data_IF_874493040563
#
_entry.id   IF_874493040563
#
_cell.length_a   1.000
_cell.length_b   1.000
_cell.length_c   1.000
_cell.angle_alpha   90.00
_cell.angle_beta   90.00
_cell.angle_gamma   90.00
#
_symmetry.space_group_name_H-M   'P 1'
#
loop_
_entity.id
_entity.type
_entity.pdbx_description
1 polymer ?
#
# COMPACT_ATOMS: atom_id res chain seq x y z
N UNK A 1 -27.26 -5.90 15.31
CA UNK A 1 -26.85 -6.09 14.41
C UNK A 1 -26.47 -4.49 13.93
N UNK A 2 -25.05 -3.80 13.64
CA UNK A 2 -25.40 -2.70 13.29
C UNK A 2 -25.88 -2.70 11.78
N UNK A 3 -26.59 -0.81 11.54
CA UNK A 3 -27.05 -1.06 10.20
C UNK A 3 -26.16 -0.48 9.11
N UNK A 4 -26.72 -1.32 7.90
CA UNK A 4 -25.57 -1.19 6.96
C UNK A 4 -25.37 0.01 6.42
N UNK A 5 -25.68 1.25 6.95
CA UNK A 5 -25.77 2.58 6.60
C UNK A 5 -24.50 3.12 7.24
N UNK A 6 -24.46 2.94 8.39
CA UNK A 6 -23.49 3.80 9.53
C UNK A 6 -22.39 3.54 8.75
N UNK A 7 -21.99 3.11 8.14
CA UNK A 7 -20.37 2.79 7.71
C UNK A 7 -19.87 4.33 6.44
N UNK A 8 -19.56 5.01 7.10
CA UNK A 8 -19.10 6.27 6.07
C UNK A 8 -18.12 5.64 5.03
N UNK A 9 -18.69 6.76 3.76
CA UNK A 9 -18.50 6.24 2.50
C UNK A 9 -16.47 6.76 2.13
N UNK A 10 -16.21 5.62 2.20
CA UNK A 10 -14.33 5.89 1.84
C UNK A 10 -14.21 6.38 0.59
N UNK A 11 -13.30 7.46 0.83
CA UNK A 11 -12.65 7.89 -0.32
C UNK A 11 -10.85 8.33 -0.44
N UNK A 12 -10.59 8.78 -1.63
CA UNK A 12 -9.14 9.25 -1.49
C UNK A 12 -8.81 10.26 -2.17
N UNK A 13 -8.02 10.95 -1.56
CA UNK A 13 -7.19 12.53 -1.59
C UNK A 13 -6.42 12.03 -3.26
N UNK A 14 -6.04 13.33 -3.90
CA UNK A 14 -5.15 13.20 -4.84
C UNK A 14 -4.03 13.75 -4.86
N UNK A 15 -2.82 13.45 -4.22
CA UNK A 15 -2.01 14.43 -4.39
C UNK A 15 -0.71 14.43 -5.89
N UNK A 16 0.06 15.65 -5.79
CA UNK A 16 0.79 15.76 -7.07
C UNK A 16 2.30 15.32 -6.75
N UNK A 17 2.30 16.07 -5.17
CA UNK A 17 3.87 16.07 -5.03
C UNK A 17 3.97 15.64 -2.98
N UNK A 18 5.60 15.58 -3.51
CA UNK A 18 5.94 15.93 -1.66
C UNK A 18 5.89 17.20 -1.10
N UNK A 19 5.77 18.62 -1.45
CA UNK A 19 5.34 19.53 -0.81
C UNK A 19 4.04 19.52 -0.50
N UNK A 20 2.74 19.02 -1.65
CA UNK A 20 1.67 18.90 -1.27
C UNK A 20 1.16 17.42 -0.07
N UNK A 21 2.23 16.80 0.03
CA UNK A 21 2.01 15.51 1.16
C UNK A 21 2.87 16.04 2.08
N UNK A 22 3.90 17.23 2.33
CA UNK A 22 3.92 17.76 3.83
C UNK A 22 3.44 18.26 4.21
N UNK A 23 3.20 19.56 3.17
CA UNK A 23 1.97 20.37 3.92
C UNK A 23 0.10 19.40 4.68
N UNK A 24 -0.26 18.61 3.83
CA UNK A 24 -1.35 17.84 3.71
C UNK A 24 -1.66 17.12 5.01
N UNK A 25 -0.55 16.33 5.29
CA UNK A 25 -0.41 15.53 5.75
C UNK A 25 0.05 14.90 7.18
N UNK A 26 -0.55 15.01 8.69
CA UNK A 26 -0.12 15.22 9.45
C UNK A 26 -0.37 13.30 9.96
N UNK A 27 0.20 12.47 8.87
CA UNK A 27 0.66 10.95 9.45
C UNK A 27 1.71 10.28 9.79
N UNK A 28 1.55 9.59 11.01
CA UNK A 28 2.90 9.12 11.69
C UNK A 28 3.33 8.13 10.55
N UNK A 29 2.65 7.17 10.24
CA UNK A 29 3.07 6.16 9.17
C UNK A 29 2.69 6.34 7.73
N UNK A 30 3.38 6.22 6.95
CA UNK A 30 3.19 6.44 4.97
C UNK A 30 3.57 5.16 4.89
N UNK A 31 2.31 4.00 4.05
CA UNK A 31 2.79 3.24 3.47
C UNK A 31 2.19 3.57 2.29
N UNK A 32 3.05 2.86 1.32
CA UNK A 32 3.26 2.86 -0.38
C UNK A 32 2.99 1.88 -0.92
N UNK A 33 1.86 1.96 -1.82
CA UNK A 33 1.92 0.08 -2.10
C UNK A 33 1.98 0.63 -3.82
N UNK A 34 2.74 -0.64 -4.67
CA UNK A 34 2.71 -0.66 -6.08
C UNK A 34 2.56 -2.31 -6.14
N UNK A 35 2.34 -2.57 -7.81
CA UNK A 35 1.76 -3.69 -8.26
C UNK A 35 2.83 -3.84 -9.76
N UNK A 36 3.57 -4.81 -10.16
CA UNK A 36 4.52 -5.19 -11.38
C UNK A 36 4.39 -6.06 -11.88
N UNK A 37 4.49 -6.32 -13.41
CA UNK A 37 4.56 -7.38 -14.25
C UNK A 37 5.49 -7.32 -15.22
N UNK A 38 6.45 -8.17 -15.19
CA UNK A 38 8.16 -8.10 -15.80
C UNK A 38 7.95 -9.48 -16.33
N UNK A 39 7.98 -9.84 -17.50
CA UNK A 39 8.03 -11.17 -18.02
C UNK A 39 7.11 -12.30 -17.94
N UNK A 40 5.99 -11.90 -17.61
CA UNK A 40 4.93 -12.49 -17.46
C UNK A 40 5.11 -13.09 -16.07
N UNK A 41 5.91 -12.52 -15.08
CA UNK A 41 5.76 -12.48 -13.76
C UNK A 41 5.57 -11.30 -13.06
N UNK A 42 5.05 -11.40 -12.02
CA UNK A 42 4.01 -10.35 -11.20
C UNK A 42 4.57 -10.42 -9.86
N UNK A 43 4.83 -9.01 -9.47
CA UNK A 43 5.13 -8.50 -7.84
C UNK A 43 4.29 -7.11 -7.26
N UNK A 44 4.47 -7.39 -6.19
CA UNK A 44 3.18 -6.63 -4.89
C UNK A 44 4.09 -6.10 -4.33
N UNK A 45 4.13 -4.97 -4.03
CA UNK A 45 5.13 -4.35 -2.69
C UNK A 45 4.52 -3.42 -1.94
N UNK A 46 4.78 -3.07 -0.62
CA UNK A 46 4.70 -2.30 0.19
C UNK A 46 6.39 -1.44 0.63
N UNK A 47 6.36 -0.13 0.85
CA UNK A 47 7.61 0.56 1.58
C UNK A 47 6.94 0.96 2.13
N UNK A 48 7.16 1.27 4.06
CA UNK A 48 6.52 1.67 4.55
C UNK A 48 7.53 2.67 5.86
N UNK A 49 7.26 4.00 5.87
CA UNK A 49 7.43 4.59 6.46
C UNK A 49 7.21 6.01 7.59
N UNK A 50 8.44 5.89 8.48
CA UNK A 50 7.86 7.26 9.44
C UNK A 50 9.08 8.31 9.28
N UNK A 51 8.35 9.17 9.17
CA UNK A 51 9.28 10.53 8.79
C UNK A 51 10.31 10.42 7.43
N UNK A 52 11.50 10.77 7.40
CA UNK A 52 12.11 10.34 6.32
C UNK A 52 12.70 8.79 5.71
N UNK A 53 12.43 8.10 7.04
CA UNK A 53 13.18 6.49 7.06
C UNK A 53 11.60 5.66 7.00
N UNK A 54 12.64 4.93 5.53
CA UNK A 54 11.79 3.52 5.73
C UNK A 54 11.97 2.96 6.86
N UNK A 55 11.09 2.20 7.23
CA UNK A 55 11.28 1.08 8.68
C UNK A 55 10.75 -0.22 8.27
N UNK A 56 10.28 -0.22 6.85
CA UNK A 56 10.08 -1.89 6.63
C UNK A 56 9.52 -1.74 5.35
N UNK A 57 9.89 -2.51 4.25
CA UNK A 57 9.77 -3.14 3.28
C UNK A 57 9.10 -4.36 3.07
N UNK A 58 7.46 -4.67 2.00
CA UNK A 58 7.39 -6.29 2.03
C UNK A 58 7.08 -6.34 0.10
N UNK A 59 7.28 -7.67 -0.11
CA UNK A 59 7.86 -8.15 -1.53
C UNK A 59 6.58 -9.56 -1.35
N UNK A 60 6.10 -9.45 -2.35
CA UNK A 60 5.22 -10.34 -2.35
C UNK A 60 5.12 -10.63 -3.94
N UNK A 61 5.59 -12.04 -4.73
CA UNK A 61 5.38 -12.72 -5.92
C UNK A 61 4.33 -13.45 -6.13
N UNK A 62 3.85 -13.16 -6.86
CA UNK A 62 1.87 -13.31 -7.80
C UNK A 62 2.30 -14.67 -8.36
N UNK A 63 1.45 -15.43 -8.55
CA UNK A 63 1.14 -16.66 -9.83
C UNK A 63 1.30 -15.52 -11.57
N UNK A 64 2.11 -16.35 -12.20
CA UNK A 64 2.18 -15.26 -13.41
C UNK A 64 0.95 -14.89 -14.36
N UNK A 65 0.05 -15.71 -14.09
CA UNK A 65 -1.58 -16.02 -14.73
C UNK A 65 -1.82 -14.63 -13.80
N UNK A 66 -1.21 -13.76 -12.82
CA UNK A 66 -2.30 -12.45 -12.37
C UNK A 66 -1.59 -11.34 -13.21
N UNK A 67 -2.42 -10.26 -12.78
CA UNK A 67 -2.72 -9.36 -13.69
C UNK A 67 -1.93 -8.18 -12.55
N UNK A 68 -1.39 -7.18 -13.26
CA UNK A 68 -0.69 -5.96 -12.90
C UNK A 68 -1.84 -5.07 -11.83
N UNK A 69 -3.09 -5.27 -11.92
CA UNK A 69 -4.11 -4.79 -11.08
C UNK A 69 -4.54 -5.26 -10.12
N UNK A 70 -4.27 -6.67 -10.07
CA UNK A 70 -4.65 -8.01 -8.88
C UNK A 70 -3.54 -7.21 -8.14
N UNK A 71 -2.38 -7.43 -8.58
CA UNK A 71 -1.12 -7.28 -7.63
C UNK A 71 -1.42 -5.66 -6.70
N UNK A 72 -1.47 -4.76 -7.65
CA UNK A 72 -2.39 -3.52 -6.93
C UNK A 72 -3.10 -3.66 -5.84
N UNK A 73 -3.90 -4.45 -6.23
CA UNK A 73 -5.23 -4.91 -5.09
C UNK A 73 -4.80 -5.14 -3.96
N UNK A 74 -3.84 -6.20 -4.27
CA UNK A 74 -2.72 -7.38 -3.07
C UNK A 74 -2.17 -6.29 -2.03
N UNK A 75 -1.18 -5.25 -2.86
CA UNK A 75 -0.18 -4.54 -2.33
C UNK A 75 -1.16 -3.71 -1.22
N UNK A 76 -2.68 -3.28 -1.58
CA UNK A 76 -3.40 -2.13 -0.90
C UNK A 76 -4.23 -2.92 0.44
N UNK A 77 -4.38 -4.44 0.11
CA UNK A 77 -5.02 -5.23 1.04
C UNK A 77 -4.17 -5.59 2.25
N UNK A 78 -2.92 -5.68 1.91
CA UNK A 78 -1.84 -6.05 2.65
C UNK A 78 -1.42 -5.01 3.64
N UNK A 79 -1.51 -3.18 2.85
CA UNK A 79 -1.28 -2.37 3.38
C UNK A 79 -1.92 -1.62 4.88
N UNK A 80 -3.12 -2.11 4.41
CA UNK A 80 -4.81 -1.94 5.20
C UNK A 80 -4.47 -3.03 6.56
N UNK A 81 -4.12 -4.75 5.53
CA UNK A 81 -4.04 -5.27 7.21
C UNK A 81 -2.44 -4.83 7.99
N UNK A 82 -1.61 -4.00 7.65
CA UNK A 82 -0.53 -3.77 8.33
C UNK A 82 -0.76 -2.83 9.09
N UNK A 83 -1.95 -1.65 8.60
CA UNK A 83 -2.13 -0.62 9.87
C UNK A 83 -2.60 -1.08 10.72
N UNK A 84 -3.44 -2.57 11.13
CA UNK A 84 -4.19 -3.33 11.85
C UNK A 84 -3.13 -3.90 13.00
N UNK A 85 -1.89 -4.39 12.28
CA UNK A 85 -0.67 -4.81 13.46
C UNK A 85 0.19 -3.39 14.45
N UNK A 86 -0.43 -2.09 13.65
CA UNK A 86 1.08 -1.17 14.54
C UNK A 86 0.07 -0.72 15.44
N UNK A 87 0.64 0.12 16.28
CA UNK A 87 0.28 0.95 17.52
C UNK A 87 0.43 2.52 17.05
N UNK A 88 1.17 2.69 16.25
CA UNK A 88 0.42 4.22 15.77
C UNK A 88 -0.72 4.87 15.41
N UNK A 89 -1.09 6.24 15.29
CA UNK A 89 -2.86 6.02 15.42
C UNK A 89 -3.38 6.75 14.26
N UNK A 90 -2.50 7.15 13.17
CA UNK A 90 -2.39 8.00 11.79
C UNK A 90 -1.39 7.65 10.76
N UNK A 91 -2.43 6.99 9.87
CA UNK A 91 -1.60 6.10 9.16
C UNK A 91 -2.22 6.50 7.34
N UNK A 92 -0.86 7.16 6.16
CA UNK A 92 -1.48 7.34 4.91
C UNK A 92 -1.30 6.13 4.38
N UNK A 93 -1.65 5.67 3.21
CA UNK A 93 -2.15 4.77 2.43
C UNK A 93 -1.95 5.14 0.98
N UNK A 94 -1.12 4.94 0.14
CA UNK A 94 -0.52 5.88 -0.98
C UNK A 94 0.08 4.73 -2.08
N UNK A 95 -1.14 4.90 -3.38
CA UNK A 95 -1.26 4.19 -4.39
C UNK A 95 -1.22 5.11 -5.61
N UNK A 96 -0.30 4.77 -6.44
CA UNK A 96 -0.76 4.94 -8.39
C UNK A 96 -1.66 4.29 -8.87
N UNK A 97 -2.48 3.35 -8.73
CA UNK A 97 -3.38 2.62 -9.14
C UNK A 97 -4.66 3.16 -8.86
N UNK A 98 -4.85 4.34 -9.54
CA UNK A 98 -6.49 4.54 -9.61
C UNK A 98 -7.67 3.79 -9.48
N UNK A 99 -7.84 2.46 -10.55
CA UNK A 99 -8.49 1.51 -10.65
C UNK A 99 -8.68 0.53 -9.41
N UNK A 100 -7.43 0.46 -8.71
CA UNK A 100 -7.31 -0.04 -7.42
C UNK A 100 -8.18 0.29 -6.07
N UNK A 101 -7.93 1.60 -6.16
CA UNK A 101 -8.46 2.68 -5.45
C UNK A 101 -9.81 2.90 -5.37
N UNK A 102 -10.05 2.91 -6.70
CA UNK A 102 -11.43 2.90 -6.50
C UNK A 102 -12.10 1.54 -6.21
N UNK A 103 -12.01 0.82 -6.99
CA UNK A 103 -12.36 -0.68 -6.46
C UNK A 103 -12.37 -0.79 -4.89
N UNK A 104 -11.10 -0.20 -3.95
CA UNK A 104 -11.38 -0.55 -2.63
C UNK A 104 -12.59 0.36 -1.96
N UNK A 105 -12.84 1.66 -2.53
CA UNK A 105 -13.66 2.31 -1.71
C UNK A 105 -14.83 1.83 -2.00
N UNK A 106 -15.27 1.28 -3.38
CA UNK A 106 -16.47 1.12 -3.86
C UNK A 106 -17.11 0.20 -2.42
N UNK A 107 -18.22 0.16 -1.92
CA UNK A 107 -19.19 -0.40 -1.47
C UNK A 107 -19.41 -1.55 -2.14
N UNK A 108 -19.91 -1.54 -3.07
CA UNK A 108 -20.46 -2.61 -4.01
C UNK A 108 -19.50 -3.96 -4.76
N UNK A 109 -18.47 -3.12 -4.94
CA UNK A 109 -17.12 -3.63 -5.28
C UNK A 109 -16.65 -5.23 -4.54
N UNK A 110 -17.22 -6.21 -5.25
CA UNK A 110 -17.42 -7.80 -4.51
C UNK A 110 -16.25 -8.83 -5.02
N UNK A 111 -14.79 -7.89 -5.08
CA UNK A 111 -13.39 -8.53 -5.26
C UNK A 111 -12.91 -8.89 -3.78
N UNK A 112 -12.90 -9.87 -3.58
CA UNK A 112 -12.38 -10.79 -2.33
C UNK A 112 -11.46 -9.60 -1.83
N UNK A 113 -9.98 -9.79 -1.94
CA UNK A 113 -9.16 -8.54 -2.01
C UNK A 113 -9.93 -7.07 -1.60
N UNK A 114 -10.72 -6.14 -2.41
CA UNK A 114 -11.02 -4.93 -1.94
C UNK A 114 -12.29 -5.59 -0.84
N UNK A 115 -13.24 -6.05 -0.34
CA UNK A 115 -13.66 -6.52 0.77
C UNK A 115 -12.58 -6.64 1.97
N UNK A 116 -11.72 -7.51 2.19
CA UNK A 116 -10.59 -7.41 2.70
C UNK A 116 -9.98 -6.15 3.09
N UNK A 117 -9.44 -5.39 2.57
CA UNK A 117 -8.99 -4.19 2.41
C UNK A 117 -9.78 -3.17 3.26
N UNK A 118 -11.11 -2.93 2.65
CA UNK A 118 -12.06 -1.86 3.41
C UNK A 118 -12.57 -2.65 4.80
N UNK A 119 -12.35 -3.77 4.97
CA UNK A 119 -13.06 -4.68 6.47
C UNK A 119 -12.08 -4.54 7.20
N UNK A 120 -10.23 -4.48 6.73
CA UNK A 120 -9.24 -3.95 7.82
C UNK A 120 -9.71 -2.50 7.71
N UNK A 121 -9.27 -1.56 7.35
CA UNK A 121 -9.66 -0.05 7.19
C UNK A 121 -10.95 0.53 7.80
N UNK A 122 -11.93 -0.65 7.84
CA UNK A 122 -12.83 -0.24 8.39
C UNK A 122 -13.10 -0.28 10.31
N UNK A 123 -12.07 -1.92 10.32
CA UNK A 123 -11.84 -2.21 11.84
C UNK A 123 -10.48 -1.26 12.50
N UNK A 124 -9.56 -0.75 11.48
CA UNK A 124 -8.53 0.16 12.21
C UNK A 124 -9.34 1.35 12.61
N UNK A 125 -10.52 2.15 11.82
CA UNK A 125 -11.13 3.11 12.38
C UNK A 125 -11.87 3.18 13.37
N UNK A 126 -12.35 1.99 13.30
CA UNK A 126 -13.25 1.18 14.97
C UNK A 126 -12.35 1.13 15.97
N UNK A 127 -11.19 0.75 16.07
CA UNK A 127 -9.99 0.91 16.72
C UNK A 127 -9.71 2.24 17.10
N UNK A 128 -9.61 3.61 16.84
CA UNK A 128 -9.35 4.83 16.93
C UNK A 128 -7.94 5.05 15.53
N UNK A 129 -8.18 4.44 14.77
CA UNK A 129 -7.06 4.82 13.98
C UNK A 129 -7.58 5.90 12.70
N UNK A 130 -6.71 6.76 12.35
CA UNK A 130 -7.16 7.79 11.10
C UNK A 130 -6.67 7.25 10.24
N UNK A 131 -7.21 6.83 9.30
CA UNK A 131 -6.50 6.16 7.76
C UNK A 131 -7.12 6.85 6.73
N UNK A 132 -6.63 7.40 6.28
CA UNK A 132 -6.32 8.29 4.59
C UNK A 132 -5.34 7.57 3.41
N UNK A 133 -6.73 7.47 2.79
CA UNK A 133 -6.21 6.68 1.15
C UNK A 133 -5.76 8.35 0.20
N UNK A 134 -4.71 7.88 -0.55
CA UNK A 134 -4.34 8.98 -1.46
C UNK A 134 -3.80 8.34 -2.65
N UNK A 135 -4.57 9.05 -3.95
CA UNK A 135 -4.05 8.76 -5.30
C UNK A 135 -2.72 9.47 -5.68
N UNK A 136 -1.51 9.13 -5.97
CA UNK A 136 -0.82 9.50 -6.01
C UNK A 136 -0.16 9.43 -7.52
N UNK A 137 0.77 10.38 -8.32
CA UNK A 137 1.12 10.09 -9.38
C UNK A 137 2.37 8.86 -9.44
N UNK A 138 2.02 7.99 -10.69
CA UNK A 138 3.33 7.48 -10.85
C UNK A 138 4.56 8.23 -11.39
N UNK A 139 5.67 7.77 -10.56
CA UNK A 139 6.66 8.74 -11.29
C UNK A 139 7.12 10.12 -10.65
N UNK A 140 5.87 10.50 -9.99
CA UNK A 140 5.96 11.74 -9.36
C UNK A 140 7.41 12.48 -8.51
N UNK A 141 8.66 11.09 -8.20
CA UNK A 141 9.56 11.95 -7.24
C UNK A 141 9.05 11.47 -5.76
N UNK A 142 8.06 10.81 -5.61
CA UNK A 142 7.76 10.73 -3.91
C UNK A 142 8.69 9.50 -4.03
N UNK A 143 9.53 9.64 -3.06
CA UNK A 143 10.92 8.81 -2.62
C UNK A 143 10.06 7.16 -2.49
N UNK A 144 8.96 7.08 -1.44
CA UNK A 144 8.73 6.24 -0.74
C UNK A 144 7.26 5.28 -1.87
N UNK A 145 7.13 6.22 -3.20
CA UNK A 145 6.70 5.21 -4.30
C UNK A 145 7.16 5.08 -5.34
N UNK A 146 8.27 5.24 -5.56
CA UNK A 146 10.01 4.80 -6.58
C UNK A 146 10.03 3.40 -5.78
N UNK A 147 9.98 3.83 -4.23
CA UNK A 147 10.76 2.23 -3.36
C UNK A 147 9.71 1.97 -3.58
N UNK A 148 8.38 1.09 -3.62
CA UNK A 148 7.33 0.58 -3.73
C UNK A 148 7.33 -0.42 -5.33
N UNK A 149 7.46 0.97 -6.49
CA UNK A 149 7.73 0.26 -7.22
C UNK A 149 9.00 -0.58 -7.80
N UNK A 150 10.07 0.02 -7.30
CA UNK A 150 11.19 -0.88 -7.29
C UNK A 150 10.71 -2.16 -6.38
N UNK A 151 10.73 -2.34 -5.06
CA UNK A 151 10.13 -3.46 -4.52
C UNK A 151 9.28 -4.22 -5.01
N UNK A 152 8.27 -3.60 -5.89
CA UNK A 152 7.19 -4.76 -6.69
C UNK A 152 7.81 -5.28 -7.99
N UNK A 153 9.03 -4.88 -8.40
CA UNK A 153 9.99 -5.13 -9.83
C UNK A 153 10.84 -5.82 -9.52
N UNK A 154 11.16 -5.92 -8.11
CA UNK A 154 11.99 -7.18 -7.40
C UNK A 154 11.51 -7.79 -6.93
N UNK A 155 10.27 -8.43 -6.71
CA UNK A 155 9.30 -9.27 -6.37
C UNK A 155 9.03 -10.16 -7.44
N UNK A 156 8.71 -9.16 -8.84
CA UNK A 156 8.30 -9.83 -10.12
C UNK A 156 9.70 -10.89 -10.48
N UNK A 157 11.00 -9.92 -10.28
CA UNK A 157 12.34 -10.76 -10.89
C UNK A 157 12.74 -11.88 -10.36
N UNK A 158 11.94 -11.70 -8.77
CA UNK A 158 12.26 -13.54 -7.89
C UNK A 158 13.62 -12.72 -7.05
N UNK A 159 13.93 -11.78 -7.10
CA UNK A 159 15.18 -11.26 -6.53
C UNK A 159 14.80 -10.84 -4.98
N UNK A 160 15.92 -12.10 -4.11
CA UNK A 160 15.81 -12.05 -2.73
C UNK A 160 16.92 -11.35 -2.81
N UNK A 161 17.06 -10.46 -1.87
CA UNK A 161 18.29 -9.66 -1.21
C UNK A 161 19.69 -10.37 -1.09
N UNK A 162 21.04 -10.39 -1.49
CA UNK A 162 22.06 -11.40 -1.68
C UNK A 162 22.20 -11.51 0.02
N UNK A 163 22.60 -12.62 0.76
CA UNK A 163 22.70 -12.90 2.12
C UNK A 163 23.69 -11.93 2.30
N UNK A 164 24.22 -10.87 3.29
CA UNK A 164 25.10 -10.08 3.09
C UNK A 164 26.29 -11.07 4.05
N UNK A 165 26.63 -11.92 3.30
CA UNK A 165 27.83 -12.63 3.67
C UNK A 165 29.26 -11.79 4.53
N UNK A 166 29.49 -10.36 3.68
CA UNK A 166 30.45 -9.48 4.21
C UNK A 166 30.68 -8.89 4.83
N UNK A 167 30.15 -9.02 6.08
CA UNK A 167 29.89 -8.41 7.40
C UNK A 167 31.20 -9.38 8.70
N UNK A 168 30.79 -10.40 8.44
CA UNK A 168 32.07 -11.19 9.54
C UNK A 168 33.10 -11.07 9.08
N UNK A 169 33.64 -10.10 9.88
CA UNK A 169 35.08 -10.16 10.19
C UNK A 169 36.00 -11.53 10.51
N UNK A 170 36.91 -11.93 9.50
CA UNK A 170 38.06 -12.88 10.69
C UNK A 170 39.03 -12.19 11.29
#
# INVERSE_FOLDING_TARGET
>A
MPHPAEHGTLEFKSLVDEEQLKSTIKTEVRIFTDGSKIEGRVGAALSIWNGEAETRALKLALSSHCTVYQAELLALCKAASEVLRRGETTFGIFSDSRSALLTVINCHALHPLAVEARGAIRQGMAQGKEISLFWVKAHAGLAGNERADQLAKEAALGLKKAPDYGLCPV
#
